data_IF_830689428058
#
_entry.id   IF_830689428058
#
_cell.length_a   1.000
_cell.length_b   1.000
_cell.length_c   1.000
_cell.angle_alpha   90.00
_cell.angle_beta   90.00
_cell.angle_gamma   90.00
#
_symmetry.space_group_name_H-M   'P 1'
#
loop_
_entity.id
_entity.type
_entity.pdbx_description
1 polymer ?
#
# COMPACT_ATOMS: atom_id res chain seq x y z
N UNK A 1 11.03 2.84 -10.95
CA UNK A 1 12.65 2.31 -10.93
C UNK A 1 12.25 0.76 -11.04
N UNK A 2 13.34 0.29 -11.51
CA UNK A 2 13.30 -0.99 -11.65
C UNK A 2 13.90 -1.78 -10.35
N UNK A 3 12.66 -2.51 -9.88
CA UNK A 3 13.23 -3.05 -8.58
C UNK A 3 13.39 -4.63 -9.12
N UNK A 4 14.73 -5.08 -8.36
CA UNK A 4 15.05 -6.34 -8.57
C UNK A 4 14.65 -7.30 -7.86
N UNK A 5 14.12 -8.50 -8.10
CA UNK A 5 13.58 -9.82 -6.58
C UNK A 5 14.24 -10.49 -7.31
N UNK A 6 14.84 -11.68 -6.42
CA UNK A 6 15.71 -12.71 -6.76
C UNK A 6 14.62 -13.78 -6.13
N UNK A 7 14.23 -14.50 -7.42
CA UNK A 7 13.81 -16.23 -7.15
C UNK A 7 14.53 -17.08 -7.71
N UNK A 8 15.03 -18.32 -7.20
CA UNK A 8 15.87 -18.51 -7.25
C UNK A 8 17.10 -18.53 -7.85
N UNK A 9 17.78 -19.09 -9.00
CA UNK A 9 18.69 -18.47 -9.44
C UNK A 9 18.29 -17.09 -10.75
N UNK A 10 17.31 -16.61 -10.86
CA UNK A 10 16.47 -15.54 -11.60
C UNK A 10 16.38 -14.57 -11.06
N UNK A 11 16.93 -13.34 -11.90
CA UNK A 11 16.56 -11.93 -11.70
C UNK A 11 15.56 -11.72 -11.93
N UNK A 12 14.46 -10.96 -11.42
CA UNK A 12 13.59 -10.36 -12.18
C UNK A 12 13.44 -9.22 -11.71
N UNK A 13 13.54 -8.22 -12.91
CA UNK A 13 12.60 -6.93 -12.81
C UNK A 13 11.90 -6.65 -12.93
N UNK A 14 11.43 -5.53 -12.10
CA UNK A 14 9.71 -5.07 -12.06
C UNK A 14 9.89 -3.74 -11.40
N UNK A 15 8.93 -2.92 -12.00
CA UNK A 15 8.49 -1.83 -11.03
C UNK A 15 7.31 -1.94 -10.10
N UNK A 16 6.87 -0.56 -9.31
CA UNK A 16 5.65 -0.54 -8.23
C UNK A 16 4.54 -0.48 -9.22
N UNK A 17 4.96 0.01 -10.48
CA UNK A 17 3.61 -0.37 -11.03
C UNK A 17 2.95 -1.20 -11.80
N UNK A 18 3.70 -2.21 -11.85
CA UNK A 18 3.57 -3.82 -12.32
C UNK A 18 2.83 -4.91 -11.16
N UNK A 19 3.01 -4.05 -9.90
CA UNK A 19 2.35 -4.51 -9.05
C UNK A 19 1.13 -4.13 -8.81
N UNK A 20 0.45 -2.92 -9.73
CA UNK A 20 -0.87 -2.38 -9.12
C UNK A 20 -1.37 -2.48 -10.66
N UNK A 21 -1.26 -2.46 -11.83
CA UNK A 21 -1.81 -2.26 -12.70
C UNK A 21 -2.81 -2.53 -13.43
N UNK A 22 -2.94 -3.80 -12.95
CA UNK A 22 -4.07 -4.95 -13.04
C UNK A 22 -4.86 -4.44 -12.07
N UNK A 23 -4.97 -4.58 -10.80
CA UNK A 23 -5.68 -3.43 -9.79
C UNK A 23 -6.22 -2.45 -9.75
N UNK A 24 -5.35 -1.24 -10.47
CA UNK A 24 -6.03 -0.02 -11.51
C UNK A 24 -6.84 -0.05 -12.31
N UNK A 25 -6.73 -1.25 -13.20
CA UNK A 25 -7.53 -1.42 -14.43
C UNK A 25 -8.87 -1.93 -14.06
N UNK A 26 -8.97 -2.82 -13.28
CA UNK A 26 -10.15 -3.12 -12.06
C UNK A 26 -10.90 -2.08 -11.69
N UNK A 27 -10.44 -0.92 -10.86
CA UNK A 27 -10.34 0.19 -10.34
C UNK A 27 -11.68 0.36 -11.47
N UNK A 28 -10.99 0.87 -12.24
CA UNK A 28 -11.57 1.69 -13.70
C UNK A 28 -12.80 0.84 -14.40
N UNK A 29 -12.55 -0.51 -14.48
CA UNK A 29 -13.58 -1.09 -14.88
C UNK A 29 -14.65 -0.99 -13.81
N UNK A 30 -14.84 -0.95 -12.74
CA UNK A 30 -15.67 -1.34 -11.91
C UNK A 30 -16.49 -0.25 -11.59
N UNK A 31 -15.55 1.32 -11.65
CA UNK A 31 -16.08 2.23 -11.62
C UNK A 31 -16.78 2.68 -12.77
N UNK A 32 -16.59 2.22 -14.15
CA UNK A 32 -17.09 2.97 -15.16
C UNK A 32 -18.94 1.55 -15.02
N UNK A 33 -18.80 0.52 -14.43
CA UNK A 33 -19.98 -0.53 -13.75
C UNK A 33 -20.52 0.51 -12.92
N UNK A 34 -20.58 0.84 -12.22
CA UNK A 34 -21.38 1.88 -11.25
C UNK A 34 -21.99 3.19 -12.04
N UNK A 35 -21.50 3.90 -12.50
CA UNK A 35 -21.69 4.95 -13.79
C UNK A 35 -22.92 4.76 -14.26
N UNK A 36 -22.62 3.37 -14.93
CA UNK A 36 -23.89 3.01 -15.99
C UNK A 36 -24.91 1.97 -15.13
N UNK A 37 -24.56 2.12 -13.62
CA UNK A 37 -25.96 1.27 -13.19
C UNK A 37 -25.73 -0.58 -13.25
N UNK A 38 -24.68 -0.81 -13.70
CA UNK A 38 -24.23 -2.51 -13.38
C UNK A 38 -23.68 -2.52 -11.98
N UNK A 39 -23.81 -3.87 -11.85
CA UNK A 39 -23.19 -4.20 -10.39
C UNK A 39 -21.91 -4.24 -10.81
N UNK A 40 -20.91 -3.61 -9.89
CA UNK A 40 -19.40 -3.97 -9.99
C UNK A 40 -19.05 -4.79 -8.41
N UNK A 41 -18.04 -5.37 -8.60
CA UNK A 41 -17.00 -5.82 -7.54
C UNK A 41 -15.99 -5.11 -6.87
N UNK A 42 -16.00 -4.63 -5.97
CA UNK A 42 -14.74 -4.07 -6.07
C UNK A 42 -13.57 -5.16 -4.85
N UNK A 43 -13.77 -6.41 -4.48
CA UNK A 43 -12.79 -7.39 -3.84
C UNK A 43 -11.72 -7.50 -4.89
N UNK A 44 -11.35 -7.29 -5.58
CA UNK A 44 -9.88 -7.69 -6.50
C UNK A 44 -9.27 -5.92 -6.19
N UNK A 45 -9.57 -5.24 -6.35
CA UNK A 45 -9.26 -4.11 -6.69
C UNK A 45 -8.86 -3.24 -4.98
N UNK A 46 -9.59 -3.63 -3.84
CA UNK A 46 -9.29 -3.16 -2.70
C UNK A 46 -8.15 -4.25 -2.04
N UNK A 47 -8.26 -5.65 -2.44
CA UNK A 47 -7.35 -6.82 -1.71
C UNK A 47 -6.22 -6.29 -2.17
N UNK A 48 -6.12 -6.25 -3.45
CA UNK A 48 -4.94 -5.80 -3.96
C UNK A 48 -4.02 -4.85 -3.76
N UNK A 49 -4.86 -3.92 -4.11
CA UNK A 49 -4.45 -2.17 -3.71
C UNK A 49 -3.62 -2.29 -2.35
N UNK A 50 -4.71 -2.57 -1.34
CA UNK A 50 -4.22 -2.77 0.00
C UNK A 50 -2.88 -3.69 0.53
N UNK A 51 -2.72 -4.76 -0.43
CA UNK A 51 -1.49 -5.56 0.11
C UNK A 51 0.01 -4.54 -0.32
N UNK A 52 -0.36 -4.09 -1.60
CA UNK A 52 0.62 -3.69 -2.88
C UNK A 52 0.88 -2.56 -2.26
N UNK A 53 0.12 -1.62 -1.18
CA UNK A 53 0.65 -0.32 -0.86
C UNK A 53 1.45 -0.50 0.38
N UNK A 54 1.11 -1.74 1.19
CA UNK A 54 2.35 -1.51 2.42
C UNK A 54 3.14 -2.30 2.22
N UNK A 55 3.64 -2.81 0.60
CA UNK A 55 4.55 -3.34 -0.28
C UNK A 55 5.48 -1.92 -0.28
N UNK A 56 4.90 -1.25 -1.41
CA UNK A 56 5.37 0.02 -1.99
C UNK A 56 6.11 1.19 -0.71
N UNK A 57 5.02 0.97 0.25
CA UNK A 57 5.25 2.08 1.37
C UNK A 57 7.11 1.53 2.14
N UNK A 58 6.77 -0.11 2.64
CA UNK A 58 7.93 -0.34 2.72
C UNK A 58 9.12 -0.35 1.81
N UNK A 59 9.19 -0.23 0.45
CA UNK A 59 10.06 -0.43 0.03
C UNK A 59 10.49 1.41 -0.10
N UNK A 60 9.79 2.00 -0.12
CA UNK A 60 10.02 3.85 -0.09
C UNK A 60 10.74 4.01 1.38
N UNK A 61 10.13 3.82 2.18
CA UNK A 61 10.93 3.98 3.70
C UNK A 61 12.25 3.14 3.25
N UNK A 62 12.82 1.92 3.52
CA UNK A 62 14.14 1.15 3.15
C UNK A 62 14.89 1.76 1.92
N UNK A 63 14.17 2.34 1.11
CA UNK A 63 15.57 3.36 -0.01
C UNK A 63 15.33 4.37 1.25
N UNK A 64 14.70 5.17 1.73
CA UNK A 64 15.19 6.53 2.28
C UNK A 64 16.21 6.23 3.19
N UNK A 65 15.70 5.64 4.55
CA UNK A 65 16.48 5.78 5.44
C UNK A 65 16.97 4.04 6.14
N UNK A 66 16.34 2.91 5.14
CA UNK A 66 16.78 1.70 5.79
C UNK A 66 15.98 0.81 6.78
N UNK A 67 15.01 2.26 7.59
CA UNK A 67 14.55 1.42 8.66
C UNK A 67 13.50 1.06 8.85
N UNK A 68 13.08 -0.17 8.30
CA UNK A 68 11.61 -1.12 8.11
C UNK A 68 11.60 -2.63 9.41
N UNK A 69 12.46 -2.50 10.00
CA UNK A 69 12.30 -2.75 11.54
C UNK A 69 12.57 -2.91 12.60
N UNK A 70 11.99 -3.48 13.48
CA UNK A 70 11.92 -3.10 14.72
C UNK A 70 12.25 -4.38 16.16
N UNK A 71 12.87 -3.87 17.18
CA UNK A 71 13.15 -5.11 18.11
C UNK A 71 11.88 -4.34 19.04
N UNK A 72 11.49 -6.53 18.90
CA UNK A 72 10.40 -6.73 20.04
C UNK A 72 11.52 -7.25 21.22
N UNK A 73 11.07 -6.54 22.70
CA UNK A 73 11.95 -7.14 23.74
C UNK A 73 10.65 -7.89 24.15
N UNK A 74 10.91 -9.47 24.79
CA UNK A 74 10.38 -10.49 24.95
C UNK A 74 11.19 -11.59 25.84
N UNK A 75 10.80 -12.85 26.42
CA UNK A 75 11.72 -13.90 26.06
C UNK A 75 12.83 -13.95 25.69
N UNK A 76 12.66 -13.54 24.56
CA UNK A 76 13.97 -13.63 23.44
C UNK A 76 13.86 -12.39 22.36
N UNK A 77 15.15 -11.32 22.74
CA UNK A 77 15.03 -10.33 21.53
C UNK A 77 14.67 -10.64 20.17
N UNK A 78 13.88 -10.12 19.34
CA UNK A 78 13.45 -10.62 17.93
C UNK A 78 13.68 -9.59 17.29
N UNK A 79 14.11 -9.33 15.70
CA UNK A 79 13.72 -8.57 15.19
C UNK A 79 12.85 -8.70 14.10
N UNK A 80 11.55 -8.04 14.59
CA UNK A 80 10.55 -7.94 13.31
C UNK A 80 10.37 -7.01 12.66
N UNK A 81 9.89 -7.60 11.22
CA UNK A 81 9.32 -6.39 10.24
C UNK A 81 8.12 -5.26 10.93
N UNK A 82 8.59 -4.28 10.59
CA UNK A 82 7.15 -2.98 11.46
C UNK A 82 6.04 -3.20 10.41
N UNK A 83 4.92 -3.41 11.31
CA UNK A 83 3.57 -3.41 10.77
C UNK A 83 3.12 -1.89 9.90
N UNK A 84 2.26 -1.93 9.37
CA UNK A 84 1.91 -0.54 8.59
C UNK A 84 1.58 0.61 9.16
N UNK A 85 0.85 0.54 10.74
CA UNK A 85 1.04 1.72 11.51
C UNK A 85 1.93 2.02 12.35
N UNK A 86 2.82 1.05 12.40
CA UNK A 86 4.00 1.57 12.61
C UNK A 86 5.46 2.21 11.65
N UNK A 87 5.20 1.97 10.45
CA UNK A 87 5.45 2.58 9.28
C UNK A 87 4.75 3.79 9.11
N UNK A 88 4.09 3.73 9.05
CA UNK A 88 3.79 5.57 9.06
C UNK A 88 3.56 6.51 9.97
N UNK A 89 4.60 5.76 11.46
CA UNK A 89 4.83 6.61 12.47
C UNK A 89 6.05 7.03 12.83
N UNK A 90 6.79 6.42 11.75
CA UNK A 90 8.74 6.38 11.81
C UNK A 90 8.84 8.35 11.62
N UNK A 91 9.70 8.69 11.73
CA UNK A 91 10.26 10.23 11.63
C UNK A 91 10.38 9.97 9.93
N UNK A 92 11.17 8.91 9.40
CA UNK A 92 11.40 8.81 7.62
C UNK A 92 9.69 8.76 7.25
N UNK A 93 8.93 8.49 7.79
CA UNK A 93 7.72 8.49 6.82
C UNK A 93 7.58 10.86 7.22
N UNK A 94 7.36 10.78 8.07
CA UNK A 94 7.22 12.44 8.29
C UNK A 94 8.29 13.31 7.07
N UNK A 95 9.53 12.73 7.30
CA UNK A 95 10.57 13.69 6.24
C UNK A 95 9.68 13.55 4.79
N UNK A 96 9.12 12.23 4.23
CA UNK A 96 8.75 11.80 2.84
C UNK A 96 7.17 12.37 2.56
N UNK A 97 6.52 12.23 3.82
CA UNK A 97 5.22 12.48 3.31
C UNK A 97 4.31 13.68 4.13
N UNK A 98 3.30 14.46 3.68
CA UNK A 98 2.89 15.62 4.12
C UNK A 98 1.72 15.05 5.04
N UNK A 99 1.02 15.90 6.27
CA UNK A 99 0.56 15.46 7.36
C UNK A 99 -0.95 15.01 6.71
N UNK A 100 -1.38 15.12 5.92
CA UNK A 100 -2.71 15.22 5.05
C UNK A 100 -2.91 13.83 4.28
N UNK A 101 -1.33 13.54 3.69
CA UNK A 101 -0.91 12.02 3.46
C UNK A 101 -0.98 10.97 4.37
N UNK A 102 -0.59 11.50 5.72
CA UNK A 102 -0.50 10.66 6.71
C UNK A 102 -1.62 10.07 7.15
N UNK A 103 -2.57 11.63 7.39
CA UNK A 103 -4.20 11.74 8.08
C UNK A 103 -4.42 10.43 6.85
N UNK A 104 -4.85 10.83 5.75
CA UNK A 104 -5.73 10.12 4.82
C UNK A 104 -5.09 8.31 4.71
N UNK A 105 -3.86 8.00 5.31
CA UNK A 105 -3.32 6.41 5.32
C UNK A 105 -3.98 6.17 7.10
N UNK A 106 -3.67 6.96 7.69
CA UNK A 106 -4.49 6.09 8.33
C UNK A 106 -5.82 5.81 9.31
N UNK A 107 -6.12 7.06 8.72
CA UNK A 107 -7.74 6.75 8.15
C UNK A 107 -8.06 5.92 7.59
N UNK A 108 -7.59 5.17 6.43
CA UNK A 108 -7.89 4.55 5.55
C UNK A 108 -7.41 2.89 6.04
N UNK A 109 -6.14 2.89 6.61
CA UNK A 109 -5.47 1.39 6.75
C UNK A 109 -5.32 1.01 8.27
N UNK A 110 -5.69 1.91 9.18
CA UNK A 110 -5.63 1.38 10.87
C UNK A 110 -6.86 1.78 11.28
N UNK A 111 -6.83 1.26 12.91
CA UNK A 111 -7.92 1.61 13.56
C UNK A 111 -8.55 2.95 13.89
N UNK A 112 -7.84 4.14 13.55
CA UNK A 112 -8.53 5.16 13.57
C UNK A 112 -9.17 5.68 12.61
N UNK A 113 -9.58 4.58 11.51
CA UNK A 113 -10.59 4.83 10.57
C UNK A 113 -11.36 3.59 10.23
N UNK A 114 -10.85 3.28 8.71
CA UNK A 114 -11.65 1.99 7.87
C UNK A 114 -10.90 0.91 8.23
N UNK A 115 -9.90 1.01 9.41
CA UNK A 115 -8.84 -0.58 9.46
C UNK A 115 -8.86 -1.77 8.28
N UNK A 116 -9.10 -1.00 6.98
CA UNK A 116 -9.47 -1.77 6.05
C UNK A 116 -8.09 -3.07 5.46
N UNK A 117 -6.64 -2.40 5.89
CA UNK A 117 -5.68 -3.43 6.27
C UNK A 117 -5.45 -4.65 6.85
N UNK A 118 -6.59 -4.77 8.27
CA UNK A 118 -6.56 -5.79 8.83
C UNK A 118 -7.27 -6.21 8.57
N UNK A 119 -8.54 -5.53 8.02
CA UNK A 119 -10.05 -6.31 7.74
C UNK A 119 -9.86 -7.31 6.43
N UNK A 120 -8.87 -6.66 5.78
CA UNK A 120 -8.21 -7.42 4.19
C UNK A 120 -7.44 -8.42 4.72
N UNK A 121 -6.35 -8.29 5.55
CA UNK A 121 -5.14 -9.39 6.03
C UNK A 121 -5.76 -10.67 6.54
N UNK A 122 -7.07 -10.25 7.72
CA UNK A 122 -7.96 -11.35 8.59
C UNK A 122 -9.22 -11.67 8.10
N UNK A 123 -9.64 -11.34 6.77
CA UNK A 123 -10.47 -11.91 6.11
C UNK A 123 -11.99 -11.33 6.66
N UNK A 124 -12.01 -10.54 8.11
CA UNK A 124 -13.00 -9.83 8.15
C UNK A 124 -14.02 -9.34 7.17
N UNK A 125 -13.76 -8.82 6.28
CA UNK A 125 -14.79 -8.19 5.09
C UNK A 125 -15.68 -9.33 4.79
N UNK A 126 -16.51 -8.46 4.41
CA UNK A 126 -18.14 -9.65 4.32
C UNK A 126 -18.23 -8.86 2.46
N UNK A 127 -18.88 -9.30 1.86
CA UNK A 127 -19.46 -8.87 0.35
C UNK A 127 -19.67 -7.66 0.62
N UNK A 128 -20.38 -7.20 1.18
CA UNK A 128 -21.39 -5.78 1.30
C UNK A 128 -20.22 -5.18 1.87
N UNK A 129 -18.96 -5.09 2.57
CA UNK A 129 -17.76 -4.23 3.03
C UNK A 129 -16.96 -3.87 1.68
N UNK A 130 -16.92 -4.35 0.60
CA UNK A 130 -16.63 -4.14 -0.44
C UNK A 130 -16.77 -3.22 -1.41
N UNK A 131 -16.95 -1.67 -0.61
CA UNK A 131 -18.07 -0.46 -1.55
C UNK A 131 -17.18 0.17 -2.13
N UNK A 132 -17.09 0.91 -3.70
CA UNK A 132 -16.61 2.21 -3.99
C UNK A 132 -16.29 2.66 -3.69
N UNK A 133 -16.53 3.43 -2.31
CA UNK A 133 -15.75 4.57 -1.07
C UNK A 133 -14.72 4.05 -0.36
N UNK A 134 -14.89 2.51 0.00
CA UNK A 134 -13.21 1.99 0.49
C UNK A 134 -12.61 1.66 -0.78
N UNK A 135 -12.71 1.52 -2.37
CA UNK A 135 -11.79 1.25 -3.44
C UNK A 135 -11.29 2.60 -3.85
N UNK A 136 -12.03 3.68 -3.68
CA UNK A 136 -11.56 5.11 -4.15
C UNK A 136 -10.98 5.31 -2.72
N UNK A 137 -10.48 5.28 -1.57
CA UNK A 137 -10.02 5.59 -0.59
C UNK A 137 -8.58 4.77 -0.44
N UNK A 138 -8.59 3.70 -1.14
CA UNK A 138 -7.13 2.44 -1.35
C UNK A 138 -6.50 3.53 -2.21
N UNK A 139 -7.66 3.87 -3.29
CA UNK A 139 -6.36 4.24 -4.72
C UNK A 139 -5.98 5.66 -4.55
N UNK A 140 -6.61 6.53 -3.91
CA UNK A 140 -6.30 7.81 -3.70
C UNK A 140 -4.61 7.37 -2.58
N UNK A 141 -5.01 6.32 -2.04
CA UNK A 141 -3.69 6.26 -1.06
C UNK A 141 -2.64 5.95 -1.94
N UNK A 142 -2.52 4.78 -3.25
CA UNK A 142 -1.88 4.72 -3.96
C UNK A 142 -1.31 6.02 -5.21
N UNK A 143 -2.35 6.55 -5.73
CA UNK A 143 -1.97 7.77 -6.17
C UNK A 143 -0.54 8.70 -5.13
N UNK A 144 -1.06 8.83 -3.93
CA UNK A 144 0.43 9.05 -2.84
C UNK A 144 1.34 9.08 -2.96
N UNK A 145 1.75 7.97 -3.77
CA UNK A 145 3.10 6.88 -3.49
C UNK A 145 3.54 7.34 -5.07
N UNK A 146 3.05 7.13 -6.02
CA UNK A 146 3.49 7.57 -7.45
C UNK A 146 4.47 8.96 -7.66
N UNK A 147 3.80 9.85 -6.97
CA UNK A 147 4.69 10.37 -6.74
C UNK A 147 6.51 10.32 -6.65
N UNK A 148 6.66 9.09 -6.17
CA UNK A 148 7.99 8.78 -5.71
C UNK A 148 8.64 8.21 -6.66
N UNK A 149 7.97 7.64 -8.06
CA UNK A 149 8.78 6.43 -8.73
C UNK A 149 9.25 7.63 -9.74
N UNK A 150 8.90 9.34 -10.16
CA UNK A 150 9.80 10.27 -10.81
C UNK A 150 10.70 10.81 -9.80
N UNK A 151 10.49 11.09 -8.63
CA UNK A 151 11.17 11.91 -7.61
C UNK A 151 12.36 11.02 -7.50
N UNK A 152 12.33 10.02 -7.09
CA UNK A 152 13.45 8.87 -6.63
C UNK A 152 14.52 8.93 -8.21
N UNK A 153 13.78 8.20 -8.92
CA UNK A 153 14.46 8.22 -10.25
C UNK A 153 15.65 9.50 -10.75
N UNK A 154 15.08 11.22 -10.48
CA UNK A 154 15.68 11.94 -10.75
C UNK A 154 17.53 12.12 -9.45
N UNK A 155 16.93 11.84 -8.72
CA UNK A 155 18.12 11.70 -7.33
C UNK A 155 19.00 10.71 -7.30
N UNK A 156 18.73 9.67 -7.81
CA UNK A 156 19.87 8.37 -7.83
C UNK A 156 19.94 7.84 -9.50
N UNK A 157 19.68 8.84 -10.50
CA UNK A 157 20.63 8.83 -11.27
C UNK A 157 22.01 10.03 -11.26
#
# INVERSE_FOLDING_TARGET
MNLVATRGQTEIQYTWFDRVDNAIKDFFTQFHKEIIGKQSDWRFTINTLTVQFEGILRDIIRIHSGETTKIKEGRKTVVAEMLLDDLIRTDAFDELFSKESKDLFLYTFTNEGYNIRNDVAHGFYLPCDYTAFKATLVFLCILRLVRFDNEFISRYK
#
